data_IF_229046073075
#
_entry.id   IF_229046073075
#
_cell.length_a   1.000
_cell.length_b   1.000
_cell.length_c   1.000
_cell.angle_alpha   90.00
_cell.angle_beta   90.00
_cell.angle_gamma   90.00
#
_symmetry.space_group_name_H-M   'P 1'
#
loop_
_entity.id
_entity.type
_entity.pdbx_description
1 polymer ?
#
# COMPACT_ATOMS: atom_id res chain seq x y z
N UNK A 1 8.94 -24.53 29.74
CA UNK A 1 8.59 -23.53 30.30
C UNK A 1 6.92 -23.01 29.62
N UNK A 2 6.44 -23.68 30.41
CA UNK A 2 4.78 -23.61 29.65
C UNK A 2 3.91 -22.08 30.36
N UNK A 3 3.91 -20.96 29.81
CA UNK A 3 3.00 -20.07 29.99
C UNK A 3 2.25 -20.03 30.21
N UNK A 4 1.49 -19.64 31.84
CA UNK A 4 0.68 -20.11 31.87
C UNK A 4 -0.90 -19.36 31.41
N UNK A 5 -1.63 -19.67 31.18
CA UNK A 5 -3.12 -19.51 30.25
C UNK A 5 -3.16 -18.15 30.92
N UNK A 6 -2.82 -17.68 32.37
CA UNK A 6 -3.44 -16.29 33.13
C UNK A 6 -2.59 -15.24 32.21
N UNK A 7 -1.47 -15.94 31.78
CA UNK A 7 0.04 -14.56 31.12
C UNK A 7 -1.20 -13.90 29.95
N UNK A 8 -1.26 -15.17 28.92
CA UNK A 8 -2.15 -15.14 27.61
C UNK A 8 -3.36 -14.01 28.00
N UNK A 9 -3.70 -14.11 28.95
CA UNK A 9 -5.26 -13.11 28.95
C UNK A 9 -5.08 -11.86 29.46
N UNK A 10 -3.87 -11.65 30.18
CA UNK A 10 -3.21 -10.37 30.63
C UNK A 10 -2.63 -10.10 29.53
N UNK A 11 -1.54 -10.55 28.30
CA UNK A 11 -1.35 -9.61 27.32
C UNK A 11 -2.51 -9.20 26.69
N UNK A 12 -3.35 -10.05 26.10
CA UNK A 12 -4.46 -9.73 25.06
C UNK A 12 -5.41 -8.54 25.79
N UNK A 13 -5.73 -8.31 26.99
CA UNK A 13 -6.16 -6.88 27.48
C UNK A 13 -5.28 -6.00 27.54
N UNK A 14 -4.29 -5.92 27.68
CA UNK A 14 -3.08 -4.94 27.50
C UNK A 14 -3.21 -4.48 25.98
N UNK A 15 -3.03 -5.59 25.28
CA UNK A 15 -2.63 -5.00 23.29
C UNK A 15 -4.24 -4.42 23.04
N UNK A 16 -5.32 -4.85 23.67
CA UNK A 16 -6.95 -4.17 23.51
C UNK A 16 -7.21 -3.10 24.20
N UNK A 17 -6.38 -2.59 25.30
CA UNK A 17 -6.54 -0.99 26.20
C UNK A 17 -5.47 -0.56 25.57
N UNK A 18 -4.27 -0.98 24.60
CA UNK A 18 -3.38 -0.15 23.55
C UNK A 18 -4.09 0.15 22.40
N UNK A 19 -4.69 -0.52 21.82
CA UNK A 19 -5.72 -0.28 20.21
C UNK A 19 -6.48 0.52 20.75
N UNK A 20 -7.38 0.57 21.91
CA UNK A 20 -8.62 1.34 21.89
C UNK A 20 -7.79 2.82 22.16
N UNK A 21 -6.82 3.20 23.28
CA UNK A 21 -6.41 4.58 23.40
C UNK A 21 -5.48 4.75 21.75
N UNK A 22 -5.04 4.07 20.79
CA UNK A 22 -4.19 4.76 19.70
C UNK A 22 -5.17 4.79 18.86
N UNK A 23 -6.38 4.19 19.13
CA UNK A 23 -7.87 4.10 17.71
C UNK A 23 -7.94 5.85 18.30
N UNK A 24 -8.25 6.28 19.12
CA UNK A 24 -8.58 7.93 19.60
C UNK A 24 -7.72 8.49 19.23
N UNK A 25 -6.67 8.72 18.72
CA UNK A 25 -5.62 9.46 18.75
C UNK A 25 -5.28 9.65 17.09
N UNK A 26 -6.03 8.98 16.23
CA UNK A 26 -5.96 9.60 14.81
C UNK A 26 -7.05 10.55 14.55
N UNK A 27 -7.40 11.60 14.88
CA UNK A 27 -8.15 12.40 13.91
C UNK A 27 -7.42 12.94 12.90
N UNK A 28 -7.97 13.32 11.69
CA UNK A 28 -7.50 13.73 10.68
C UNK A 28 -8.20 15.06 10.43
N UNK A 29 -7.03 16.39 10.40
CA UNK A 29 -6.66 17.23 10.91
C UNK A 29 -8.03 17.67 9.33
N UNK A 30 -9.22 18.58 9.49
CA UNK A 30 -10.09 19.07 8.78
C UNK A 30 -9.50 20.27 8.49
N UNK A 31 -8.54 20.62 7.82
CA UNK A 31 -8.08 22.13 8.17
C UNK A 31 -7.88 22.40 6.18
N UNK A 32 -8.95 23.08 5.80
CA UNK A 32 -8.67 23.82 4.49
C UNK A 32 -7.73 25.05 4.81
N UNK A 33 -6.72 24.92 3.90
CA UNK A 33 -6.05 26.43 2.89
C UNK A 33 -6.99 27.26 2.32
N UNK A 34 -7.53 28.68 2.50
CA UNK A 34 -8.03 29.43 1.58
C UNK A 34 -6.63 30.61 1.63
N UNK A 35 -7.03 31.32 0.21
CA UNK A 35 -5.61 32.28 -0.17
C UNK A 35 -6.80 32.74 -1.05
N UNK A 36 -6.16 34.32 -1.11
CA UNK A 36 -6.79 35.16 -2.49
C UNK A 36 -5.74 36.60 -2.00
N UNK A 37 -6.57 37.40 -3.35
CA UNK A 37 -6.10 39.03 -2.82
C UNK A 37 -7.32 39.57 -3.11
N UNK A 38 -7.01 40.89 -2.10
CA UNK A 38 -8.18 41.81 -1.97
C UNK A 38 -8.21 42.84 -2.93
N UNK A 39 -8.52 42.74 -4.27
CA UNK A 39 -8.36 43.40 -5.19
C UNK A 39 -10.04 44.25 -5.79
N UNK A 40 -9.99 45.19 -6.05
CA UNK A 40 -11.22 46.09 -6.07
C UNK A 40 -11.33 46.10 -7.49
N UNK A 41 -10.57 46.09 -8.50
CA UNK A 41 -10.33 46.17 -9.93
C UNK A 41 -9.21 47.15 -10.30
N UNK A 42 -8.84 48.45 -9.04
CA UNK A 42 -8.02 49.51 -9.51
C UNK A 42 -7.21 49.65 -8.30
N UNK A 43 -7.36 48.98 -6.89
CA UNK A 43 -6.48 49.17 -5.82
C UNK A 43 -6.36 47.96 -4.96
N UNK A 44 -5.10 47.23 -4.61
CA UNK A 44 -5.06 45.88 -3.80
C UNK A 44 -5.34 46.68 -2.48
N UNK A 45 -5.88 46.18 -1.63
CA UNK A 45 -5.71 47.40 -0.10
C UNK A 45 -5.36 46.25 0.86
N UNK A 46 -4.26 47.20 1.21
CA UNK A 46 -3.70 46.66 2.28
C UNK A 46 -3.71 47.12 3.91
N UNK A 47 -3.90 46.19 4.99
CA UNK A 47 -4.30 46.43 5.98
C UNK A 47 -4.96 45.73 7.13
N UNK A 48 -5.43 45.63 7.84
CA UNK A 48 -6.44 44.83 9.03
C UNK A 48 -7.94 44.97 8.12
N UNK A 49 -8.43 43.75 8.18
CA UNK A 49 -9.80 43.57 7.52
C UNK A 49 -10.67 41.88 8.28
N UNK A 50 -11.69 42.58 8.60
CA UNK A 50 -12.64 41.48 8.86
C UNK A 50 -13.18 40.63 7.96
N UNK A 51 -12.94 38.98 7.95
CA UNK A 51 -13.20 38.26 7.07
C UNK A 51 -14.31 37.34 7.47
N UNK A 52 -15.53 37.56 7.13
CA UNK A 52 -16.18 36.50 7.18
C UNK A 52 -17.03 35.52 6.06
N UNK A 53 -15.84 34.18 6.72
CA UNK A 53 -16.13 33.18 5.37
C UNK A 53 -17.34 32.26 5.63
N UNK A 54 -18.29 31.96 4.43
CA UNK A 54 -19.76 31.21 4.89
C UNK A 54 -19.53 30.60 3.86
N UNK A 55 -19.57 29.38 3.83
CA UNK A 55 -20.40 28.39 2.84
C UNK A 55 -21.64 27.79 2.81
N UNK A 56 -22.49 28.03 1.17
CA UNK A 56 -23.31 27.63 1.18
C UNK A 56 -23.41 26.57 0.30
N UNK A 57 -24.73 25.85 0.81
CA UNK A 57 -25.34 24.74 -0.27
C UNK A 57 -26.04 25.31 -2.04
N UNK A 58 -26.05 26.86 -2.48
CA UNK A 58 -26.43 27.01 -4.02
C UNK A 58 -25.61 27.67 -3.71
N UNK A 59 -25.50 28.45 -5.33
CA UNK A 59 -24.46 29.45 -6.05
C UNK A 59 -25.60 30.99 -5.43
N UNK A 60 -26.63 30.75 -4.99
CA UNK A 60 -27.54 32.27 -4.96
C UNK A 60 -28.53 31.35 -3.89
N UNK A 61 -28.78 32.26 -2.67
CA UNK A 61 -29.62 31.91 -1.55
C UNK A 61 -29.09 30.27 -1.02
N UNK A 62 -29.88 29.10 -0.61
CA UNK A 62 -29.48 28.12 0.09
C UNK A 62 -29.24 28.50 1.34
N UNK A 63 -29.18 27.28 2.05
CA UNK A 63 -28.29 27.34 3.46
C UNK A 63 -27.32 27.30 3.70
N UNK A 64 -26.39 27.93 4.93
CA UNK A 64 -25.00 27.95 5.38
C UNK A 64 -24.90 26.83 5.98
N UNK A 65 -23.48 25.78 5.74
CA UNK A 65 -23.27 24.83 6.53
C UNK A 65 -22.20 24.71 7.15
N UNK A 66 -21.78 25.94 6.67
CA UNK A 66 -20.11 26.71 7.46
C UNK A 66 -19.83 27.95 7.34
N UNK A 67 -19.25 28.62 8.55
CA UNK A 67 -19.71 29.93 8.94
C UNK A 67 -18.26 30.36 9.94
N UNK A 68 -17.37 31.43 9.52
CA UNK A 68 -16.07 31.65 10.20
C UNK A 68 -16.02 32.99 10.14
N UNK A 69 -15.93 33.75 11.28
CA UNK A 69 -15.20 34.95 10.91
C UNK A 69 -13.48 35.68 11.88
N UNK A 70 -13.23 35.81 11.20
CA UNK A 70 -11.49 36.33 11.48
C UNK A 70 -10.81 37.32 10.73
N UNK A 71 -9.93 38.34 11.67
CA UNK A 71 -9.19 39.39 10.72
C UNK A 71 -8.02 39.02 10.70
N UNK A 72 -7.67 39.04 9.34
CA UNK A 72 -6.95 39.38 8.28
C UNK A 72 -5.81 40.04 7.92
N UNK A 73 -4.55 39.86 8.21
CA UNK A 73 -3.92 40.91 7.34
C UNK A 73 -3.33 40.73 6.13
N UNK A 74 -3.49 41.67 5.40
CA UNK A 74 -3.50 41.42 3.70
C UNK A 74 -1.97 41.92 3.32
N UNK A 75 -1.36 40.94 2.55
CA UNK A 75 0.41 41.48 2.16
C UNK A 75 0.12 43.21 1.24
N UNK A 76 1.23 43.57 0.71
CA UNK A 76 1.51 44.36 -0.85
C UNK A 76 0.19 44.52 -1.43
N UNK A 77 0.29 43.29 -1.66
CA UNK A 77 -0.61 43.05 -3.64
C UNK A 77 -2.13 42.64 -2.62
N UNK A 78 -2.29 42.73 -1.37
CA UNK A 78 -3.53 42.72 -0.63
C UNK A 78 -4.20 40.87 -0.79
N UNK A 79 -2.82 40.26 -0.89
CA UNK A 79 -2.76 38.88 -0.62
C UNK A 79 -2.54 38.65 0.97
N UNK A 80 -3.86 37.47 0.89
CA UNK A 80 -3.98 36.86 2.58
C UNK A 80 -4.17 35.36 2.21
N UNK A 81 -3.59 34.46 3.47
CA UNK A 81 -3.93 33.13 3.54
C UNK A 81 -4.44 32.87 4.97
N UNK A 82 -5.64 31.72 5.27
CA UNK A 82 -6.08 31.44 6.35
C UNK A 82 -6.45 29.88 5.94
N UNK A 83 -6.25 29.08 7.60
CA UNK A 83 -6.51 28.31 7.71
C UNK A 83 -8.42 28.19 8.26
N UNK A 84 -8.80 27.19 7.70
CA UNK A 84 -10.51 26.61 7.75
C UNK A 84 -10.80 25.73 8.12
N UNK A 85 -10.56 25.30 9.82
CA UNK A 85 -10.57 24.32 10.58
C UNK A 85 -12.74 23.57 10.54
N UNK A 86 -12.94 22.79 10.26
CA UNK A 86 -14.09 21.97 10.31
C UNK A 86 -15.13 21.70 8.91
N UNK A 87 -14.62 22.65 8.42
CA UNK A 87 -15.51 22.68 6.83
C UNK A 87 -15.85 21.18 6.50
N UNK A 88 -15.31 20.40 5.88
CA UNK A 88 -15.66 19.08 5.41
C UNK A 88 -16.19 18.26 6.97
N UNK A 89 -16.44 18.88 8.13
CA UNK A 89 -17.35 18.01 8.54
C UNK A 89 -18.94 19.01 8.84
N UNK A 90 -19.09 19.60 8.46
CA UNK A 90 -20.10 20.71 8.73
C UNK A 90 -20.96 20.61 7.10
N UNK A 91 -19.77 20.62 6.30
CA UNK A 91 -20.34 20.47 4.81
C UNK A 91 -20.10 19.27 4.18
N UNK A 92 -20.50 18.32 4.14
CA UNK A 92 -20.26 16.70 4.48
C UNK A 92 -21.13 15.39 3.14
N UNK A 93 -21.94 16.57 2.72
CA UNK A 93 -22.94 15.88 1.69
C UNK A 93 -22.30 15.31 0.47
N UNK A 94 -21.67 14.26 -0.37
CA UNK A 94 -21.90 13.90 -1.58
C UNK A 94 -22.67 14.55 -2.38
N UNK A 95 -23.92 14.78 -2.34
CA UNK A 95 -24.85 14.68 -3.35
C UNK A 95 -25.26 16.17 -3.30
N UNK A 96 -24.52 17.42 -2.80
CA UNK A 96 -24.74 18.60 -2.68
C UNK A 96 -23.60 19.12 -3.69
N UNK A 97 -23.55 20.45 -3.72
CA UNK A 97 -22.69 21.82 -4.59
C UNK A 97 -22.50 22.40 -3.70
N UNK A 98 -21.09 23.44 -3.03
CA UNK A 98 -21.03 23.94 -1.83
C UNK A 98 -20.07 25.24 -2.90
N UNK A 99 -20.83 26.47 -2.24
CA UNK A 99 -19.93 27.51 -2.78
C UNK A 99 -19.68 28.72 -1.61
N UNK A 100 -18.14 28.53 -1.71
CA UNK A 100 -17.69 30.15 -0.68
C UNK A 100 -17.96 30.88 -0.93
N UNK A 101 -18.59 31.80 0.10
CA UNK A 101 -18.67 33.31 -0.05
C UNK A 101 -17.48 34.23 0.46
N UNK A 102 -17.05 34.94 0.70
CA UNK A 102 -16.16 35.28 1.47
C UNK A 102 -16.89 36.98 1.48
N UNK A 103 -16.99 37.44 2.81
CA UNK A 103 -17.55 39.11 2.67
C UNK A 103 -16.37 39.20 4.12
N UNK A 104 -15.87 40.87 2.95
CA UNK A 104 -15.09 41.62 3.48
C UNK A 104 -15.06 42.62 4.08
N UNK A 105 -15.12 43.24 5.33
CA UNK A 105 -15.59 44.53 5.60
C UNK A 105 -16.74 44.57 5.70
N UNK A 106 -17.68 43.77 5.60
CA UNK A 106 -19.21 44.11 5.02
C UNK A 106 -19.51 43.58 3.85
N UNK A 107 -18.32 43.98 3.07
CA UNK A 107 -18.85 43.41 1.61
C UNK A 107 -18.47 42.50 1.19
N UNK A 108 -19.86 41.57 0.48
CA UNK A 108 -19.42 40.38 0.04
C UNK A 108 -18.64 40.21 -1.62
N UNK A 109 -17.85 39.55 -1.67
CA UNK A 109 -16.93 39.27 -2.35
C UNK A 109 -18.27 38.46 -3.75
N UNK A 110 -18.78 38.85 -4.29
CA UNK A 110 -19.60 38.18 -5.75
C UNK A 110 -18.93 38.54 -6.79
N UNK A 111 -19.36 37.12 -7.78
CA UNK A 111 -20.41 35.42 -7.30
C UNK A 111 -19.47 34.49 -6.24
N UNK A 112 -19.81 33.90 -5.71
CA UNK A 112 -19.49 33.17 -4.53
C UNK A 112 -19.05 31.28 -6.04
N UNK A 113 -17.95 31.47 -4.89
CA UNK A 113 -16.67 30.76 -5.76
C UNK A 113 -17.16 29.19 -5.61
N UNK A 114 -17.73 28.32 -6.53
CA UNK A 114 -17.48 26.63 -5.87
C UNK A 114 -16.30 26.23 -5.61
N UNK A 115 -16.61 25.43 -4.47
CA UNK A 115 -15.24 24.71 -3.30
C UNK A 115 -15.82 23.41 -4.26
N UNK A 116 -14.49 23.38 -5.15
CA UNK A 116 -13.90 22.57 -5.74
C UNK A 116 -13.22 21.62 -4.79
N UNK A 117 -13.04 20.99 -4.06
CA UNK A 117 -11.87 19.96 -3.30
C UNK A 117 -11.43 19.72 -3.75
N UNK A 118 -10.60 19.88 -4.52
CA UNK A 118 -8.90 19.24 -4.90
C UNK A 118 -8.43 18.16 -3.85
N UNK A 119 -8.62 16.91 -3.68
CA UNK A 119 -8.80 15.71 -3.18
C UNK A 119 -7.17 15.87 -2.24
N UNK A 120 -6.69 16.47 -1.80
CA UNK A 120 -5.61 16.43 -0.63
C UNK A 120 -6.54 15.46 0.52
N UNK A 121 -6.34 14.09 -0.15
CA UNK A 121 -6.89 12.92 0.55
C UNK A 121 -8.40 12.43 0.65
N UNK A 122 -9.22 12.82 -0.41
CA UNK A 122 -10.67 11.95 -0.60
C UNK A 122 -10.11 10.59 -1.23
N UNK A 123 -10.01 9.23 -0.24
CA UNK A 123 -9.64 8.04 -0.66
C UNK A 123 -11.46 8.08 -1.49
N UNK A 124 -11.05 7.84 -2.47
CA UNK A 124 -12.03 8.10 -3.61
C UNK A 124 -12.58 6.55 -3.67
N UNK A 125 -13.00 6.01 -2.85
CA UNK A 125 -13.84 4.54 -2.25
C UNK A 125 -14.80 4.25 -1.27
N UNK A 126 -16.43 4.18 -1.40
CA UNK A 126 -16.95 3.96 -0.53
C UNK A 126 -15.75 3.33 0.27
N UNK A 127 -16.19 3.91 1.69
CA UNK A 127 -15.51 3.16 2.97
C UNK A 127 -17.34 2.91 3.32
N UNK A 128 -17.81 1.92 2.70
CA UNK A 128 -17.74 0.71 3.26
C UNK A 128 -16.01 0.25 4.35
N UNK A 129 -16.49 0.87 5.38
CA UNK A 129 -15.91 0.18 6.85
C UNK A 129 -16.86 -1.07 7.11
N UNK A 130 -17.30 -2.01 6.45
CA UNK A 130 -17.07 -3.20 6.62
C UNK A 130 -15.55 -3.46 6.60
N UNK A 131 -14.94 -2.90 7.08
CA UNK A 131 -13.60 -3.78 7.79
C UNK A 131 -14.06 -4.52 8.58
N UNK A 132 -14.75 -5.95 8.07
CA UNK A 132 -14.83 -6.86 8.88
C UNK A 132 -13.54 -7.57 9.24
N UNK A 133 -13.31 -7.55 10.88
CA UNK A 133 -12.23 -8.08 11.42
C UNK A 133 -11.80 -9.48 10.58
N UNK A 134 -12.87 -10.12 9.79
CA UNK A 134 -12.89 -11.57 9.01
C UNK A 134 -12.15 -10.78 7.90
N UNK A 135 -12.63 -9.67 7.24
CA UNK A 135 -12.09 -9.72 5.35
C UNK A 135 -10.39 -9.11 5.79
N UNK A 136 -9.73 -8.45 6.92
CA UNK A 136 -8.70 -8.15 7.22
C UNK A 136 -7.92 -9.55 7.61
N UNK A 137 -8.57 -10.37 8.33
CA UNK A 137 -7.94 -11.82 8.65
C UNK A 137 -7.90 -12.76 6.92
N UNK A 138 -8.71 -12.62 6.63
CA UNK A 138 -8.93 -13.32 5.30
C UNK A 138 -7.52 -12.78 4.19
N UNK A 139 -7.29 -11.50 4.18
CA UNK A 139 -6.46 -11.16 3.23
C UNK A 139 -4.96 -11.22 4.35
N UNK A 140 -4.79 -11.29 5.39
CA UNK A 140 -3.66 -11.76 6.12
C UNK A 140 -3.30 -13.35 5.39
N UNK A 141 -4.20 -14.36 5.50
CA UNK A 141 -4.09 -15.37 5.51
C UNK A 141 -4.02 -15.60 3.66
N UNK A 142 -4.58 -14.76 3.20
CA UNK A 142 -4.39 -14.94 1.73
C UNK A 142 -2.50 -14.43 1.34
N UNK A 143 -2.34 -13.63 1.86
CA UNK A 143 -0.83 -13.03 1.97
C UNK A 143 -0.23 -14.11 2.47
N UNK A 144 -0.24 -14.72 3.32
CA UNK A 144 0.55 -15.46 4.11
C UNK A 144 0.62 -16.77 3.19
N UNK A 145 -0.48 -17.07 2.40
CA UNK A 145 -0.21 -18.10 1.75
C UNK A 145 0.43 -17.90 0.54
N UNK A 146 0.01 -16.62 0.15
CA UNK A 146 0.86 -16.43 -1.39
C UNK A 146 2.66 -16.04 -0.54
N UNK A 147 2.76 -15.56 0.00
CA UNK A 147 4.47 -15.71 0.33
C UNK A 147 4.53 -17.21 0.47
N UNK A 148 4.05 -18.42 1.52
CA UNK A 148 5.01 -19.43 1.59
C UNK A 148 4.60 -20.26 0.51
N UNK A 149 3.88 -19.82 -0.73
CA UNK A 149 4.14 -20.31 -2.59
C UNK A 149 5.18 -19.73 -3.03
N UNK A 150 5.82 -18.73 -2.86
CA UNK A 150 6.80 -17.90 -3.20
C UNK A 150 8.47 -18.70 -2.47
N UNK A 151 8.30 -18.52 -1.17
CA UNK A 151 9.73 -19.30 -0.66
C UNK A 151 9.49 -20.83 -1.19
N UNK A 152 8.53 -21.77 -1.14
CA UNK A 152 8.31 -22.87 -1.90
C UNK A 152 8.99 -22.91 -3.16
N UNK A 153 8.20 -21.90 -4.04
CA UNK A 153 9.13 -21.97 -5.31
C UNK A 153 10.25 -21.78 -5.13
N UNK A 154 10.96 -20.96 -4.64
CA UNK A 154 12.41 -19.94 -4.60
C UNK A 154 13.00 -21.07 -4.23
N UNK A 155 13.19 -22.48 -3.09
CA UNK A 155 13.86 -23.65 -3.07
C UNK A 155 13.41 -24.38 -3.82
N UNK A 156 12.95 -24.86 -4.56
CA UNK A 156 12.75 -25.52 -5.39
C UNK A 156 13.52 -24.98 -6.86
N UNK A 157 13.40 -23.56 -7.06
CA UNK A 157 14.67 -23.37 -7.69
C UNK A 157 16.16 -23.13 -7.53
N UNK A 158 16.30 -22.87 -6.13
CA UNK A 158 17.32 -23.77 -5.91
C UNK A 158 17.79 -25.08 -5.83
N UNK A 159 17.19 -26.03 -5.79
CA UNK A 159 17.49 -27.40 -5.79
C UNK A 159 17.65 -27.74 -6.73
N UNK A 160 16.58 -27.27 -7.79
CA UNK A 160 17.56 -27.50 -9.26
C UNK A 160 18.25 -27.17 -9.71
N UNK A 161 18.78 -25.77 -9.54
CA UNK A 161 19.89 -25.29 -10.14
C UNK A 161 21.35 -26.02 -9.20
N UNK A 162 21.45 -26.21 -7.99
CA UNK A 162 22.17 -27.40 -7.03
C UNK A 162 22.30 -28.70 -8.41
N UNK A 163 21.44 -29.72 -7.93
CA UNK A 163 21.57 -30.58 -8.56
C UNK A 163 21.78 -30.73 -10.15
N UNK A 164 21.36 -29.76 -11.25
CA UNK A 164 22.41 -29.45 -12.16
C UNK A 164 23.41 -29.88 -11.76
N UNK A 165 23.87 -28.48 -11.55
CA UNK A 165 25.51 -28.01 -11.21
C UNK A 165 26.04 -29.45 -10.53
N UNK A 166 25.49 -29.96 -9.68
CA UNK A 166 26.50 -31.36 -8.92
C UNK A 166 26.22 -32.67 -10.20
N UNK A 167 25.37 -32.55 -10.71
CA UNK A 167 25.48 -33.62 -12.06
C UNK A 167 26.51 -33.30 -12.90
N UNK A 168 26.61 -32.50 -13.24
CA UNK A 168 27.59 -32.01 -14.56
C UNK A 168 28.63 -32.58 -13.70
N UNK A 169 29.29 -31.62 -12.21
CA UNK A 169 30.45 -31.42 -12.28
C UNK A 169 30.95 -33.42 -12.29
N UNK A 170 30.00 -34.14 -11.50
CA UNK A 170 30.22 -35.19 -11.56
C UNK A 170 30.52 -36.58 -12.38
N UNK A 171 29.98 -36.30 -13.86
CA UNK A 171 29.47 -36.37 -15.08
C UNK A 171 31.61 -35.82 -15.44
N UNK A 172 31.82 -34.48 -15.33
CA UNK A 172 33.02 -34.29 -15.70
C UNK A 172 34.01 -34.87 -14.83
N UNK A 173 34.10 -35.02 -13.70
CA UNK A 173 35.16 -35.80 -13.14
C UNK A 173 35.29 -37.37 -13.80
N UNK A 174 33.98 -38.02 -13.87
CA UNK A 174 33.95 -39.30 -14.14
C UNK A 174 34.93 -39.47 -15.47
N UNK A 175 34.51 -38.41 -16.48
CA UNK A 175 34.84 -38.52 -17.79
C UNK A 175 36.53 -38.22 -17.83
N UNK A 176 36.85 -37.38 -16.87
CA UNK A 176 38.17 -37.60 -16.45
C UNK A 176 39.11 -38.66 -16.34
N UNK A 177 38.86 -39.25 -15.16
CA UNK A 177 38.57 -40.66 -14.62
C UNK A 177 39.26 -42.09 -15.74
N UNK A 178 37.97 -42.06 -17.01
CA UNK A 178 37.95 -42.52 -17.90
C UNK A 178 39.01 -42.39 -18.94
N UNK A 179 39.20 -41.10 -18.95
CA UNK A 179 40.68 -40.34 -19.68
C UNK A 179 42.10 -41.20 -19.09
N UNK A 180 41.97 -41.30 -18.23
CA UNK A 180 43.46 -41.87 -17.18
C UNK A 180 43.88 -43.04 -17.01
N UNK A 181 42.31 -43.73 -17.56
CA UNK A 181 42.49 -45.17 -17.10
C UNK A 181 43.09 -46.16 -18.18
N UNK A 182 43.98 -46.67 -17.97
CA UNK A 182 44.84 -47.75 -19.31
C UNK A 182 44.03 -48.94 -19.33
N UNK A 183 43.02 -49.32 -20.19
CA UNK A 183 42.31 -50.43 -20.77
C UNK A 183 43.14 -52.26 -20.34
N UNK A 184 42.46 -52.16 -18.52
CA UNK A 184 42.92 -53.90 -18.21
C UNK A 184 40.94 -54.90 -18.34
N UNK A 185 39.97 -54.28 -18.92
CA UNK A 185 39.00 -54.84 -19.07
C UNK A 185 38.97 -54.84 -20.81
N UNK A 186 38.41 -55.47 -21.42
CA UNK A 186 38.04 -55.36 -22.86
C UNK A 186 37.27 -54.94 -23.55
N UNK A 187 36.12 -53.70 -22.77
CA UNK A 187 35.90 -52.67 -22.79
C UNK A 187 36.20 -51.63 -23.88
N UNK A 188 35.56 -51.14 -24.65
CA UNK A 188 36.21 -49.85 -25.23
C UNK A 188 36.22 -48.77 -24.36
N UNK A 189 37.08 -47.23 -24.57
CA UNK A 189 36.08 -46.49 -23.64
C UNK A 189 35.89 -45.19 -24.22
N UNK A 190 35.04 -45.54 -25.19
CA UNK A 190 33.93 -45.04 -26.34
C UNK A 190 32.72 -45.43 -26.03
N UNK A 191 32.74 -46.77 -25.25
CA UNK A 191 31.33 -47.82 -24.92
C UNK A 191 31.31 -47.54 -23.66
N UNK A 192 32.53 -46.95 -22.68
CA UNK A 192 32.38 -46.48 -21.39
C UNK A 192 31.64 -45.27 -21.33
N UNK A 193 32.10 -44.10 -22.06
CA UNK A 193 31.33 -42.93 -22.13
C UNK A 193 30.06 -42.91 -22.41
N UNK A 194 29.56 -43.77 -23.35
CA UNK A 194 28.36 -43.45 -23.71
C UNK A 194 27.87 -44.25 -22.58
N UNK A 195 27.88 -45.20 -21.85
CA UNK A 195 27.49 -45.66 -21.38
C UNK A 195 27.11 -44.67 -19.66
N UNK A 196 28.42 -44.03 -19.52
CA UNK A 196 27.87 -42.50 -18.53
C UNK A 196 26.90 -41.50 -18.57
N UNK A 197 27.22 -41.01 -20.18
CA UNK A 197 25.86 -40.50 -21.22
C UNK A 197 24.75 -40.29 -20.61
N UNK A 198 24.48 -41.97 -20.97
CA UNK A 198 22.87 -42.48 -20.64
C UNK A 198 22.90 -42.41 -19.44
N UNK A 199 23.37 -42.76 -18.35
CA UNK A 199 23.15 -42.91 -17.07
C UNK A 199 23.23 -41.24 -16.55
N UNK A 200 23.52 -40.48 -16.69
CA UNK A 200 23.27 -38.94 -16.70
C UNK A 200 22.18 -38.49 -17.07
N UNK A 201 21.98 -38.71 -18.27
CA UNK A 201 20.31 -38.44 -18.95
C UNK A 201 19.54 -38.91 -17.69
N UNK A 202 19.59 -40.03 -17.80
CA UNK A 202 18.57 -40.76 -16.80
C UNK A 202 18.48 -40.37 -15.83
N UNK A 203 19.56 -39.93 -14.95
CA UNK A 203 19.46 -39.16 -13.65
C UNK A 203 19.07 -38.00 -13.70
N UNK A 204 19.03 -37.50 -14.77
CA UNK A 204 18.20 -35.88 -15.15
C UNK A 204 17.34 -35.87 -15.21
N UNK A 205 16.21 -36.93 -16.06
CA UNK A 205 15.02 -37.13 -16.26
C UNK A 205 14.26 -37.69 -14.81
N UNK A 206 14.96 -38.38 -13.84
CA UNK A 206 14.65 -38.78 -12.37
C UNK A 206 14.68 -37.24 -12.05
N UNK A 207 15.53 -37.00 -11.91
CA UNK A 207 15.32 -35.38 -11.16
C UNK A 207 14.18 -34.41 -11.25
N UNK A 208 14.14 -34.01 -12.81
CA UNK A 208 13.12 -33.62 -13.08
C UNK A 208 11.83 -33.86 -12.76
N UNK A 209 11.90 -35.88 -12.81
CA UNK A 209 10.59 -36.37 -12.59
C UNK A 209 10.10 -35.73 -10.84
N UNK A 210 10.93 -35.90 -10.28
CA UNK A 210 10.83 -35.68 -8.65
C UNK A 210 10.58 -33.85 -8.80
N UNK A 211 11.15 -33.16 -9.25
CA UNK A 211 11.17 -31.55 -9.32
C UNK A 211 9.66 -31.47 -9.51
N UNK A 212 9.10 -31.99 -11.06
CA UNK A 212 7.84 -31.72 -10.91
C UNK A 212 6.77 -32.10 -10.17
N UNK A 213 6.90 -33.24 -9.25
CA UNK A 213 5.55 -33.69 -8.61
C UNK A 213 6.01 -32.90 -7.57
N UNK A 214 7.23 -32.18 -6.92
CA UNK A 214 7.05 -31.34 -6.15
C UNK A 214 6.01 -30.03 -5.75
N UNK A 215 6.80 -29.53 -7.46
CA UNK A 215 6.13 -28.71 -7.99
C UNK A 215 4.38 -28.74 -7.71
N UNK A 216 3.85 -29.69 -8.23
CA UNK A 216 2.95 -30.07 -8.07
C UNK A 216 2.11 -30.05 -6.79
N UNK A 217 2.70 -30.66 -5.81
CA UNK A 217 2.53 -30.72 -4.51
C UNK A 217 2.12 -29.06 -3.70
N UNK A 218 3.19 -28.47 -4.13
CA UNK A 218 3.33 -27.51 -3.65
C UNK A 218 1.43 -26.27 -4.29
N UNK A 219 1.73 -26.60 -5.38
CA UNK A 219 0.25 -26.13 -6.01
C UNK A 219 -1.29 -26.61 -5.81
N UNK A 220 -0.75 -28.31 -4.93
CA UNK A 220 -2.00 -28.53 -4.31
C UNK A 220 -1.98 -28.16 -2.85
N UNK A 221 -1.53 -27.25 -2.17
CA UNK A 221 -1.11 -26.83 -0.39
C UNK A 221 -1.95 -25.58 -0.57
N UNK A 222 -1.99 -24.97 -1.76
CA UNK A 222 -2.43 -23.37 -1.44
C UNK A 222 -3.55 -23.23 -1.77
#
# INVERSE_FOLDING_TARGET
MTISKSVYILNLVYILICIIIFSSLVSASDVLVWQGQYYTGTTFNTGNYEFNFSVYDSLTGGDICYSNATTLTTGNFGEWKTEQNGVNSACNNVSKDYYLNININGADQTPRRRLIVWDSLRKNVDEITIGSFEADVIRLRTGLKDLNRAISQSKLNYARELANTTLVSQQEIALKLINTTTTTTGESIEYKIIKLQQAGEQAKAMIQYELDIAQARILALS
#
